data_IF_348431327632
#
_entry.id   IF_348431327632
#
_cell.length_a   1.000
_cell.length_b   1.000
_cell.length_c   1.000
_cell.angle_alpha   90.00
_cell.angle_beta   90.00
_cell.angle_gamma   90.00
#
_symmetry.space_group_name_H-M   'P 1'
#
loop_
_entity.id
_entity.type
_entity.pdbx_description
1 polymer ?
#
# COMPACT_ATOMS: atom_id res chain seq x y z
N UNK A 1 -68.87 26.73 49.20
CA UNK A 1 -69.33 25.96 48.04
C UNK A 1 -69.70 26.70 47.13
N UNK A 2 -69.87 26.51 45.76
CA UNK A 2 -68.41 25.51 44.72
C UNK A 2 -67.59 27.01 44.67
N UNK A 3 -66.51 26.21 44.29
CA UNK A 3 -65.91 25.18 43.22
C UNK A 3 -65.98 25.74 41.62
N UNK A 4 -65.15 26.10 41.01
CA UNK A 4 -64.99 26.45 39.62
C UNK A 4 -63.49 26.00 39.04
N UNK A 5 -63.65 25.14 38.36
CA UNK A 5 -62.65 24.91 37.15
C UNK A 5 -61.50 23.89 37.11
N UNK A 6 -60.79 22.84 37.31
CA UNK A 6 -59.61 22.75 37.28
C UNK A 6 -59.59 21.58 35.57
N UNK A 7 -60.05 22.42 34.56
CA UNK A 7 -60.51 22.35 33.48
C UNK A 7 -59.11 22.87 32.35
N UNK A 8 -58.98 24.41 33.01
CA UNK A 8 -57.67 25.34 31.98
C UNK A 8 -56.34 24.86 32.62
N UNK A 9 -55.90 24.22 33.27
CA UNK A 9 -55.02 23.91 33.55
C UNK A 9 -54.40 22.35 33.13
N UNK A 10 -55.11 21.61 32.81
CA UNK A 10 -55.14 20.17 31.88
C UNK A 10 -54.82 20.69 30.70
N UNK A 11 -55.19 21.57 29.96
CA UNK A 11 -54.93 22.24 28.47
C UNK A 11 -53.87 23.05 28.47
N UNK A 12 -53.20 23.70 29.80
CA UNK A 12 -52.04 24.26 29.30
C UNK A 12 -51.28 23.30 29.35
N UNK A 13 -51.01 22.60 30.53
CA UNK A 13 -50.10 21.24 30.27
C UNK A 13 -50.11 20.19 29.37
N UNK A 14 -51.66 20.50 28.36
CA UNK A 14 -51.65 19.71 27.55
C UNK A 14 -50.41 20.17 25.99
N UNK A 15 -50.54 21.52 26.13
CA UNK A 15 -50.13 22.60 24.83
C UNK A 15 -48.66 22.57 25.02
N UNK A 16 -47.97 22.85 26.46
CA UNK A 16 -46.81 22.72 26.83
C UNK A 16 -45.82 21.66 26.64
N UNK A 17 -46.76 20.07 26.55
CA UNK A 17 -46.45 19.23 26.29
C UNK A 17 -46.14 18.34 25.47
N UNK A 18 -47.18 19.29 24.27
CA UNK A 18 -47.03 19.18 22.65
C UNK A 18 -45.69 20.00 21.86
N UNK A 19 -45.75 21.02 22.71
CA UNK A 19 -44.62 21.67 22.22
C UNK A 19 -43.36 21.30 22.38
N UNK A 20 -43.04 20.37 23.44
CA UNK A 20 -41.84 19.71 23.33
C UNK A 20 -41.51 18.24 22.61
N UNK A 21 -42.58 18.01 21.80
CA UNK A 21 -42.47 16.69 20.87
C UNK A 21 -42.14 17.33 20.07
N UNK A 22 -42.48 18.67 19.31
CA UNK A 22 -42.38 18.87 17.91
C UNK A 22 -41.07 19.36 17.73
N UNK A 23 -40.26 19.34 18.36
CA UNK A 23 -38.73 19.92 18.60
C UNK A 23 -37.55 18.43 17.90
N UNK A 24 -37.99 17.34 17.49
CA UNK A 24 -37.51 16.65 17.25
C UNK A 24 -37.46 16.02 16.09
N UNK A 25 -36.96 16.79 14.96
CA UNK A 25 -36.70 16.29 13.24
C UNK A 25 -35.89 17.69 12.84
N UNK A 26 -34.11 17.16 13.10
CA UNK A 26 -33.40 18.18 11.86
C UNK A 26 -32.62 19.31 12.87
N UNK A 27 -32.37 18.91 14.16
CA UNK A 27 -31.17 19.72 14.91
C UNK A 27 -30.20 18.07 14.64
N UNK A 28 -29.56 17.63 13.48
CA UNK A 28 -28.07 17.16 13.21
C UNK A 28 -27.06 17.23 13.79
N UNK A 29 -26.74 17.21 15.05
CA UNK A 29 -25.19 17.78 15.51
C UNK A 29 -24.19 17.15 14.70
N UNK A 30 -24.46 16.68 13.35
CA UNK A 30 -23.13 16.15 12.90
C UNK A 30 -22.54 16.90 11.93
N UNK A 31 -21.32 17.50 12.62
CA UNK A 31 -20.33 18.83 12.39
C UNK A 31 -19.88 18.36 10.75
N UNK A 32 -20.13 17.07 10.20
CA UNK A 32 -19.62 16.39 8.75
C UNK A 32 -20.06 17.75 7.43
N UNK A 33 -21.13 18.20 7.46
CA UNK A 33 -21.79 18.93 6.43
C UNK A 33 -21.11 20.47 6.44
N UNK A 34 -20.23 20.85 7.95
CA UNK A 34 -19.72 22.12 8.04
C UNK A 34 -18.52 22.19 6.98
N UNK A 35 -18.19 21.05 6.05
CA UNK A 35 -16.89 21.55 5.43
C UNK A 35 -16.95 20.97 4.08
N UNK A 36 -18.14 21.19 3.09
CA UNK A 36 -18.02 21.55 1.87
C UNK A 36 -17.51 20.04 1.34
N UNK A 37 -17.20 19.12 1.49
CA UNK A 37 -17.00 17.93 0.91
C UNK A 37 -17.69 16.63 1.51
N UNK A 38 -18.39 16.03 0.68
CA UNK A 38 -18.81 14.45 1.20
C UNK A 38 -17.22 13.91 1.92
N UNK A 39 -17.45 13.26 3.27
CA UNK A 39 -16.10 12.40 3.75
C UNK A 39 -16.72 10.97 2.81
N UNK A 40 -16.63 10.74 1.04
CA UNK A 40 -16.78 9.91 0.63
C UNK A 40 -15.75 9.03 0.61
N UNK A 41 -15.96 8.52 1.27
CA UNK A 41 -14.71 7.33 1.57
C UNK A 41 -15.15 6.18 0.46
N UNK A 42 -15.95 6.24 -0.38
CA UNK A 42 -16.55 5.41 -1.64
C UNK A 42 -15.08 4.68 -2.41
N UNK A 43 -14.42 5.91 -2.73
CA UNK A 43 -13.51 6.06 -3.50
C UNK A 43 -12.40 5.18 -2.71
N UNK A 44 -11.94 4.74 -1.43
CA UNK A 44 -11.15 4.06 -0.37
C UNK A 44 -11.50 2.50 -0.63
N UNK A 45 -12.99 2.17 -1.55
CA UNK A 45 -13.72 0.72 -1.43
C UNK A 45 -13.44 0.77 -2.76
N UNK A 46 -12.95 1.35 -3.70
CA UNK A 46 -12.78 1.18 -4.80
C UNK A 46 -11.73 1.02 -5.54
N UNK A 47 -10.58 1.00 -4.44
CA UNK A 47 -9.65 -0.42 -4.66
C UNK A 47 -9.85 -1.69 -4.40
N UNK A 48 -10.80 -1.94 -4.88
CA UNK A 48 -11.41 -3.04 -5.59
C UNK A 48 -10.80 -4.25 -5.79
N UNK A 49 -9.92 -4.96 -5.41
CA UNK A 49 -9.04 -6.17 -6.05
C UNK A 49 -10.33 -6.78 -6.87
N UNK A 50 -9.98 -7.34 -7.80
CA UNK A 50 -10.53 -8.29 -8.18
C UNK A 50 -11.21 -9.42 -7.60
N UNK A 51 -12.38 -9.64 -7.96
CA UNK A 51 -12.72 -10.88 -7.15
C UNK A 51 -12.37 -12.44 -7.52
N UNK A 52 -11.98 -13.39 -6.31
CA UNK A 52 -11.13 -14.15 -6.73
C UNK A 52 -11.88 -15.23 -7.64
N UNK A 53 -11.14 -15.80 -8.72
CA UNK A 53 -12.35 -16.79 -9.56
C UNK A 53 -12.85 -18.05 -9.19
N UNK A 54 -13.59 -18.81 -8.96
CA UNK A 54 -14.31 -19.18 -8.75
C UNK A 54 -13.81 -20.58 -9.08
N UNK A 55 -13.73 -21.91 -7.91
CA UNK A 55 -13.23 -23.09 -8.10
C UNK A 55 -13.86 -24.10 -8.89
N UNK A 56 -13.17 -25.19 -9.62
CA UNK A 56 -13.90 -26.37 -10.08
C UNK A 56 -14.55 -26.95 -9.36
N UNK A 57 -15.48 -27.64 -9.58
CA UNK A 57 -15.98 -28.96 -8.74
C UNK A 57 -15.45 -29.90 -7.12
N UNK A 58 -14.17 -30.06 -7.62
CA UNK A 58 -12.90 -30.44 -6.75
C UNK A 58 -12.53 -29.22 -5.30
N UNK A 59 -12.78 -27.86 -6.07
CA UNK A 59 -12.34 -27.01 -5.18
C UNK A 59 -10.73 -26.59 -5.98
N UNK A 60 -10.40 -26.73 -7.02
CA UNK A 60 -9.03 -26.45 -7.49
C UNK A 60 -9.27 -24.80 -8.59
N UNK A 61 -8.70 -24.17 -8.53
CA UNK A 61 -8.42 -22.81 -9.34
C UNK A 61 -7.20 -23.04 -10.20
N UNK A 62 -7.19 -23.01 -11.44
CA UNK A 62 -5.97 -23.22 -12.27
C UNK A 62 -5.46 -21.86 -12.88
N UNK A 63 -4.12 -20.88 -12.62
CA UNK A 63 -3.80 -19.90 -13.15
C UNK A 63 -2.81 -20.89 -14.18
N UNK A 64 -2.22 -19.50 -14.75
CA UNK A 64 -1.10 -19.97 -16.08
C UNK A 64 0.61 -20.72 -15.20
N UNK A 65 0.44 -20.27 -14.30
CA UNK A 65 1.37 -20.96 -13.28
C UNK A 65 1.15 -21.73 -12.62
N UNK A 66 0.58 -21.49 -11.50
CA UNK A 66 0.40 -22.61 -10.26
C UNK A 66 -1.51 -22.61 -10.30
N UNK A 67 -1.53 -24.14 -9.98
CA UNK A 67 -2.74 -24.10 -9.04
C UNK A 67 -3.16 -24.02 -7.76
N UNK A 68 -4.07 -23.84 -7.26
CA UNK A 68 -4.93 -24.11 -5.97
C UNK A 68 -5.98 -24.48 -5.11
N UNK A 69 -5.71 -25.07 -4.05
CA UNK A 69 -7.48 -25.54 -3.70
C UNK A 69 -7.59 -24.80 -2.83
N UNK A 70 -8.90 -25.00 -2.48
CA UNK A 70 -9.77 -23.97 -1.47
C UNK A 70 -9.82 -25.25 -0.57
N UNK A 71 -10.01 -24.95 0.77
CA UNK A 71 -10.27 -25.92 2.05
C UNK A 71 -11.68 -25.76 2.23
N UNK A 72 -12.78 -26.68 2.78
CA UNK A 72 -13.61 -26.57 3.16
C UNK A 72 -13.74 -26.50 4.32
N UNK A 73 -15.01 -26.21 5.48
CA UNK A 73 -15.63 -26.17 7.21
C UNK A 73 -14.66 -27.59 7.35
N UNK A 74 -13.85 -27.96 8.04
CA UNK A 74 -13.45 -28.90 9.17
C UNK A 74 -12.32 -29.68 8.44
N UNK A 75 -11.70 -29.70 7.03
CA UNK A 75 -10.31 -30.18 5.88
C UNK A 75 -9.34 -29.50 7.19
N UNK A 76 -8.61 -30.82 6.67
CA UNK A 76 -7.29 -31.46 7.13
C UNK A 76 -6.43 -31.12 5.61
N UNK A 77 -5.45 -31.04 5.74
CA UNK A 77 -4.17 -31.10 4.75
C UNK A 77 -4.42 -32.75 3.82
N UNK A 78 -4.41 -33.53 4.62
CA UNK A 78 -4.44 -35.10 4.11
C UNK A 78 -5.92 -35.08 3.40
N UNK A 79 -7.07 -34.97 4.41
CA UNK A 79 -8.31 -35.16 3.24
C UNK A 79 -8.76 -34.04 2.18
N UNK A 80 -8.16 -32.63 2.42
CA UNK A 80 -8.25 -31.52 0.57
C UNK A 80 -7.23 -32.43 -0.10
N UNK A 81 -6.03 -32.82 0.07
CA UNK A 81 -5.12 -33.43 -0.49
C UNK A 81 -5.95 -34.96 -1.65
N UNK A 82 -6.78 -35.72 -0.63
CA UNK A 82 -7.29 -36.83 -0.94
C UNK A 82 -8.93 -36.45 -1.88
N UNK A 83 -9.36 -35.35 -1.47
CA UNK A 83 -10.27 -34.82 -2.66
C UNK A 83 -9.97 -34.26 -3.59
N UNK A 84 -8.69 -33.55 -3.72
CA UNK A 84 -8.33 -33.17 -5.33
C UNK A 84 -7.48 -34.23 -6.09
N UNK A 85 -7.06 -35.24 -5.20
CA UNK A 85 -6.26 -36.47 -6.11
C UNK A 85 -4.38 -36.14 -5.93
N UNK A 86 -4.34 -35.59 -5.08
CA UNK A 86 -2.70 -35.18 -4.74
C UNK A 86 -1.98 -35.72 -3.77
N UNK A 87 -0.61 -35.79 -3.62
CA UNK A 87 0.06 -36.73 -2.38
C UNK A 87 -0.43 -35.15 -1.69
N UNK A 88 -0.49 -36.02 -0.05
CA UNK A 88 -0.88 -35.13 1.30
C UNK A 88 0.32 -34.26 1.43
N UNK A 89 1.70 -35.40 1.63
CA UNK A 89 2.89 -34.81 2.28
C UNK A 89 3.21 -33.64 1.43
N UNK A 90 3.42 -34.16 0.08
CA UNK A 90 3.93 -32.80 -0.87
C UNK A 90 3.15 -31.58 -0.64
N UNK A 91 1.63 -32.07 -0.77
CA UNK A 91 1.13 -30.53 -0.63
C UNK A 91 1.49 -29.53 0.57
N UNK A 92 1.10 -30.39 2.16
CA UNK A 92 1.78 -30.18 2.83
C UNK A 92 3.18 -29.31 3.48
N UNK A 93 4.22 -29.61 2.49
CA UNK A 93 5.89 -29.39 2.42
C UNK A 93 5.48 -28.22 1.43
N UNK A 94 4.88 -28.04 0.39
CA UNK A 94 4.81 -26.62 -0.34
C UNK A 94 4.25 -25.34 0.04
N UNK A 95 3.58 -25.89 1.06
CA UNK A 95 2.32 -24.77 2.31
C UNK A 95 3.27 -24.73 3.47
N UNK A 96 4.06 -25.21 3.90
CA UNK A 96 4.70 -25.11 5.02
C UNK A 96 3.86 -25.53 6.09
N UNK A 97 2.96 -26.55 5.89
CA UNK A 97 2.36 -27.59 6.84
C UNK A 97 2.44 -28.82 6.99
N UNK A 98 1.38 -29.87 8.08
CA UNK A 98 2.05 -31.02 8.09
C UNK A 98 0.46 -31.75 7.43
N UNK A 99 0.24 -33.02 7.24
CA UNK A 99 -0.67 -33.65 6.48
C UNK A 99 -2.01 -33.41 7.49
N UNK A 100 -1.49 -33.56 8.62
CA UNK A 100 -3.13 -33.69 9.93
C UNK A 100 -3.16 -32.26 10.24
N UNK A 101 -2.84 -31.11 9.83
CA UNK A 101 -2.80 -29.56 9.90
C UNK A 101 -4.72 -29.66 9.54
N UNK A 102 -5.10 -28.77 10.50
CA UNK A 102 -6.45 -28.35 10.81
C UNK A 102 -6.47 -27.62 10.10
N UNK A 103 -7.11 -27.10 8.48
CA UNK A 103 -7.28 -25.73 7.96
C UNK A 103 -8.86 -25.24 8.16
N UNK A 104 -8.40 -23.66 7.87
CA UNK A 104 -9.51 -22.82 7.94
C UNK A 104 -10.74 -23.23 6.43
N UNK A 105 -11.84 -22.69 6.90
CA UNK A 105 -12.85 -22.72 5.89
C UNK A 105 -12.41 -21.47 4.88
N UNK A 106 -12.21 -22.09 3.70
CA UNK A 106 -11.89 -20.82 2.66
C UNK A 106 -10.53 -21.17 2.20
N UNK A 107 -9.85 -21.22 2.93
CA UNK A 107 -8.14 -21.39 3.26
C UNK A 107 -8.06 -21.63 1.70
N UNK A 108 -7.23 -21.43 1.46
CA UNK A 108 -6.44 -21.21 0.24
C UNK A 108 -5.06 -22.20 0.18
N UNK A 109 -4.42 -23.05 -0.41
CA UNK A 109 -3.38 -23.99 -0.71
C UNK A 109 -3.10 -24.22 -1.49
N UNK A 110 -1.23 -23.79 -2.09
CA UNK A 110 -0.71 -23.81 -3.63
C UNK A 110 -0.43 -25.20 -3.71
N UNK A 111 -0.96 -25.73 -4.87
CA UNK A 111 0.00 -27.20 -5.46
C UNK A 111 0.94 -27.04 -5.28
N UNK A 112 1.72 -28.24 -5.33
CA UNK A 112 2.74 -28.18 -5.99
C UNK A 112 3.16 -29.05 -7.74
N UNK A 113 3.81 -28.12 -8.56
CA UNK A 113 4.17 -28.38 -9.58
C UNK A 113 4.05 -29.94 -10.31
N UNK A 114 3.92 -30.70 -9.45
CA UNK A 114 4.27 -32.20 -9.27
C UNK A 114 2.63 -32.16 -9.90
N UNK A 115 1.78 -31.64 -9.21
CA UNK A 115 0.31 -32.07 -9.15
C UNK A 115 -0.32 -31.85 -10.68
N UNK A 116 0.44 -30.77 -11.11
CA UNK A 116 -0.03 -30.05 -12.55
C UNK A 116 0.15 -30.89 -13.99
N UNK A 117 1.11 -32.08 -13.52
CA UNK A 117 1.39 -32.83 -14.79
C UNK A 117 1.45 -34.07 -14.47
N UNK A 118 -0.29 -34.19 -13.97
CA UNK A 118 -0.60 -35.18 -13.78
C UNK A 118 -0.17 -36.55 -13.65
N UNK A 119 0.38 -36.94 -12.10
CA UNK A 119 0.85 -37.95 -11.94
C UNK A 119 1.05 -37.78 -10.48
N UNK A 120 -0.01 -38.79 -9.65
CA UNK A 120 1.08 -38.98 -8.34
C UNK A 120 1.94 -39.64 -8.42
N UNK A 121 3.61 -39.50 -8.74
CA UNK A 121 4.97 -39.92 -8.30
C UNK A 121 4.24 -40.90 -6.56
N UNK A 122 3.67 -42.13 -6.36
CA UNK A 122 3.67 -42.75 -5.22
C UNK A 122 5.14 -43.33 -4.97
N UNK A 123 5.71 -42.54 -4.19
CA UNK A 123 6.63 -43.33 -3.69
C UNK A 123 6.83 -44.50 -2.77
N UNK A 124 7.09 -45.46 -2.96
CA UNK A 124 7.10 -46.75 -3.07
C UNK A 124 7.32 -47.77 -4.16
N UNK A 125 8.56 -48.54 -4.24
CA UNK A 125 9.20 -49.31 -4.94
C UNK A 125 8.52 -49.43 -6.62
N UNK A 126 9.66 -49.03 -6.79
CA UNK A 126 8.46 -49.12 -8.83
C UNK A 126 8.95 -50.66 -9.32
N UNK A 127 7.22 -51.40 -9.15
CA UNK A 127 7.16 -52.70 -9.94
C UNK A 127 7.49 -52.78 -11.29
N UNK A 128 7.91 -52.48 -11.83
CA UNK A 128 8.05 -51.92 -13.83
C UNK A 128 6.90 -53.10 -14.19
N UNK A 129 6.24 -53.94 -14.25
CA UNK A 129 5.48 -54.88 -14.52
C UNK A 129 3.86 -54.40 -14.63
N UNK A 130 3.32 -53.50 -13.04
CA UNK A 130 2.22 -53.02 -12.64
C UNK A 130 2.68 -51.61 -13.71
N UNK A 131 3.44 -50.96 -13.53
CA UNK A 131 3.92 -49.87 -14.49
C UNK A 131 3.17 -49.72 -15.53
N UNK A 132 3.34 -50.73 -16.69
CA UNK A 132 3.12 -50.84 -17.51
C UNK A 132 1.58 -51.26 -17.89
N UNK A 133 1.18 -51.77 -17.28
CA UNK A 133 -0.64 -52.39 -17.28
C UNK A 133 -1.09 -50.93 -17.10
N UNK A 134 -0.63 -50.13 -15.94
CA UNK A 134 -1.04 -48.92 -15.99
C UNK A 134 -1.27 -47.79 -16.62
N UNK A 135 0.01 -48.07 -17.48
CA UNK A 135 0.15 -46.86 -18.93
C UNK A 135 -1.20 -47.13 -19.60
N UNK A 136 -1.17 -48.67 -19.76
CA UNK A 136 -2.25 -49.12 -21.27
C UNK A 136 -3.75 -48.70 -20.57
N UNK A 137 -4.10 -48.98 -19.35
CA UNK A 137 -5.15 -48.53 -18.98
C UNK A 137 -5.40 -46.97 -18.64
N UNK A 138 -4.85 -46.20 -18.32
CA UNK A 138 -4.84 -44.35 -18.21
C UNK A 138 -4.66 -44.01 -19.87
N UNK A 139 -4.37 -45.28 -21.06
CA UNK A 139 -4.36 -44.65 -21.96
C UNK A 139 -5.41 -45.00 -22.74
N UNK A 140 -6.38 -45.80 -22.56
CA UNK A 140 -7.74 -46.16 -22.76
C UNK A 140 -8.70 -45.46 -21.83
N UNK A 141 -8.84 -44.63 -20.76
CA UNK A 141 -9.35 -43.82 -19.65
C UNK A 141 -9.31 -42.19 -20.58
N UNK A 142 -7.94 -42.15 -20.82
CA UNK A 142 -7.74 -40.49 -21.41
C UNK A 142 -8.38 -40.12 -22.61
N UNK A 143 -9.09 -41.35 -23.54
CA UNK A 143 -10.00 -40.90 -24.40
C UNK A 143 -11.46 -40.39 -24.13
N UNK A 144 -11.55 -40.87 -23.09
CA UNK A 144 -13.10 -40.62 -22.28
C UNK A 144 -13.68 -39.31 -21.13
N UNK A 145 -12.31 -38.64 -21.01
CA UNK A 145 -12.84 -37.25 -20.89
C UNK A 145 -11.82 -35.99 -20.74
N UNK A 146 -11.75 -35.36 -21.68
CA UNK A 146 -11.19 -34.36 -22.46
C UNK A 146 -12.11 -32.77 -22.23
N UNK A 147 -12.76 -32.88 -20.56
CA UNK A 147 -12.93 -31.87 -20.38
C UNK A 147 -12.22 -30.88 -19.93
N UNK A 148 -11.24 -30.14 -20.65
CA UNK A 148 -10.49 -29.23 -20.29
C UNK A 148 -10.66 -28.17 -19.25
N UNK A 149 -10.02 -28.15 -18.39
CA UNK A 149 -10.45 -27.51 -16.76
C UNK A 149 -10.07 -26.11 -17.43
N UNK A 150 -11.18 -25.51 -17.22
CA UNK A 150 -10.84 -23.55 -17.88
C UNK A 150 -9.67 -23.12 -16.65
N UNK A 151 -8.69 -22.82 -17.83
CA UNK A 151 -7.52 -22.31 -17.37
C UNK A 151 -8.03 -20.60 -17.42
N UNK A 152 -7.91 -20.02 -15.96
CA UNK A 152 -8.18 -18.70 -15.98
C UNK A 152 -7.23 -17.39 -16.74
N UNK A 153 -8.26 -17.13 -17.85
CA UNK A 153 -7.53 -16.23 -18.81
C UNK A 153 -7.61 -14.45 -17.69
N UNK A 154 -6.49 -14.09 -17.46
CA UNK A 154 -6.53 -12.83 -16.35
C UNK A 154 -5.74 -12.72 -15.63
N UNK A 155 -4.60 -11.61 -15.33
CA UNK A 155 -3.31 -11.41 -14.69
C UNK A 155 -3.50 -12.05 -13.33
N UNK A 156 -2.46 -13.48 -13.19
CA UNK A 156 -2.32 -14.17 -12.53
C UNK A 156 -1.85 -13.41 -10.86
N UNK A 157 -2.80 -14.06 -9.82
CA UNK A 157 -1.95 -13.40 -8.14
C UNK A 157 -0.79 -13.80 -7.90
N UNK A 158 -0.33 -12.70 -7.59
CA UNK A 158 1.11 -12.80 -6.93
C UNK A 158 1.69 -13.49 -5.70
N UNK A 159 2.27 -14.41 -5.89
CA UNK A 159 2.94 -15.37 -4.65
C UNK A 159 3.48 -14.72 -3.29
N UNK A 160 2.88 -14.70 -2.36
CA UNK A 160 4.20 -13.98 -1.14
C UNK A 160 4.11 -15.12 0.06
N UNK A 161 5.11 -15.79 -0.02
CA UNK A 161 5.77 -16.76 1.67
C UNK A 161 5.95 -15.71 2.73
N UNK A 162 4.99 -16.00 3.87
CA UNK A 162 4.72 -15.41 4.79
C UNK A 162 6.58 -15.46 5.43
N UNK A 163 7.34 -14.70 6.23
CA UNK A 163 7.91 -14.79 6.53
C UNK A 163 8.35 -14.35 7.98
N UNK A 164 9.22 -14.65 8.96
CA UNK A 164 8.80 -14.62 10.41
C UNK A 164 8.93 -12.90 10.36
N UNK A 165 7.92 -12.13 10.98
CA UNK A 165 8.02 -10.92 11.47
C UNK A 165 6.89 -10.41 10.24
N UNK A 166 6.33 -10.94 9.13
CA UNK A 166 4.82 -10.73 8.51
C UNK A 166 3.96 -10.76 9.20
N UNK A 167 2.80 -9.83 9.15
CA UNK A 167 1.61 -9.73 9.19
C UNK A 167 0.76 -9.69 8.16
N UNK A 168 -1.01 -9.67 8.08
CA UNK A 168 -1.50 -9.62 6.95
C UNK A 168 -1.75 -8.01 6.64
N UNK A 169 -1.26 -6.83 7.63
CA UNK A 169 -1.16 -5.60 7.31
C UNK A 169 0.15 -5.45 6.70
N UNK A 170 0.98 -5.64 7.36
CA UNK A 170 2.61 -5.32 6.59
C UNK A 170 2.54 -6.01 5.18
N UNK A 171 1.68 -7.32 5.17
CA UNK A 171 1.61 -7.90 3.58
C UNK A 171 0.99 -7.05 2.95
N UNK A 172 -0.29 -6.85 2.91
CA UNK A 172 -1.20 -6.17 2.39
C UNK A 172 -0.75 -4.23 2.47
N UNK A 173 -0.06 -4.10 2.84
CA UNK A 173 0.61 -2.49 2.54
C UNK A 173 1.62 -2.63 1.53
N UNK A 174 2.39 -3.72 1.72
CA UNK A 174 3.75 -4.42 1.14
C UNK A 174 3.15 -4.61 -0.95
N UNK A 175 1.66 -4.61 -0.98
CA UNK A 175 1.76 -5.04 -2.30
C UNK A 175 0.39 -3.95 -2.61
N UNK A 176 0.09 -3.18 -2.02
CA UNK A 176 -0.81 -2.12 -2.13
C UNK A 176 -2.20 -2.41 -2.37
N UNK A 177 -2.35 -3.67 -1.40
CA UNK A 177 -3.89 -4.11 -1.64
C UNK A 177 -4.67 -4.32 -0.30
N UNK A 178 -5.77 -3.55 -0.46
CA UNK A 178 -6.38 -4.37 1.02
C UNK A 178 -6.72 -5.39 1.82
N UNK A 179 -6.23 -4.98 3.13
CA UNK A 179 -6.37 -6.23 3.76
C UNK A 179 -7.36 -7.03 4.21
N UNK A 180 -8.43 -6.48 3.91
CA UNK A 180 -9.92 -6.76 3.44
C UNK A 180 -9.79 -7.98 2.46
N UNK A 181 -9.13 -7.54 1.14
CA UNK A 181 -9.15 -8.45 0.22
C UNK A 181 -8.11 -9.69 -0.07
N UNK A 182 -6.93 -9.03 0.75
CA UNK A 182 -5.99 -9.88 1.06
C UNK A 182 -6.87 -11.36 1.55
N UNK A 183 -7.29 -11.08 2.66
CA UNK A 183 -8.33 -11.51 3.73
C UNK A 183 -9.16 -12.91 2.66
N UNK A 184 -9.85 -12.12 2.41
CA UNK A 184 -11.48 -12.84 1.30
C UNK A 184 -10.50 -13.84 0.50
N UNK A 185 -9.20 -13.38 -0.15
CA UNK A 185 -8.83 -14.17 -1.18
C UNK A 185 -7.80 -15.42 -0.21
N UNK A 186 -7.42 -14.95 0.41
CA UNK A 186 -6.69 -16.46 1.25
C UNK A 186 -7.68 -17.37 2.25
N UNK A 187 -8.82 -16.63 2.65
CA UNK A 187 -9.66 -17.21 3.81
C UNK A 187 -9.16 -17.33 5.24
N UNK A 188 -8.44 -15.88 5.37
CA UNK A 188 -8.09 -15.76 6.67
C UNK A 188 -8.91 -15.23 7.94
N UNK A 189 -8.82 -15.63 8.85
CA UNK A 189 -9.54 -15.43 9.85
C UNK A 189 -10.23 -13.81 10.02
N UNK A 190 -10.98 -13.66 10.91
CA UNK A 190 -11.56 -12.74 11.71
C UNK A 190 -10.24 -11.65 12.08
N UNK A 191 -9.50 -12.19 12.84
CA UNK A 191 -8.00 -11.93 13.55
C UNK A 191 -6.98 -11.63 12.45
N UNK A 192 -7.46 -12.11 11.18
CA UNK A 192 -6.09 -11.89 10.34
C UNK A 192 -4.73 -12.64 10.54
N UNK A 193 -4.89 -13.64 11.17
CA UNK A 193 -3.59 -14.70 11.45
C UNK A 193 -2.78 -15.40 10.49
N UNK A 194 -1.61 -14.97 10.25
CA UNK A 194 -0.89 -15.92 9.49
C UNK A 194 0.17 -16.25 9.87
N UNK A 195 0.80 -17.58 8.95
CA UNK A 195 1.76 -18.27 9.57
C UNK A 195 2.95 -18.39 9.19
N UNK A 196 3.71 -17.94 9.54
CA UNK A 196 5.30 -18.37 9.06
C UNK A 196 5.60 -19.77 8.20
N UNK A 197 5.54 -19.09 7.23
CA UNK A 197 6.24 -20.24 5.60
C UNK A 197 4.71 -20.50 4.86
N UNK A 198 3.13 -19.85 5.42
CA UNK A 198 2.16 -20.02 4.75
C UNK A 198 2.11 -19.07 3.25
N UNK A 199 2.06 -19.57 2.24
CA UNK A 199 1.62 -18.72 0.99
C UNK A 199 0.51 -18.24 1.03
N UNK A 200 0.83 -16.85 0.73
CA UNK A 200 -0.48 -15.96 0.88
C UNK A 200 -0.40 -15.71 -1.47
N UNK A 201 -1.93 -16.05 -1.69
CA UNK A 201 -2.24 -15.28 -2.78
C UNK A 201 -2.91 -13.68 -2.67
N UNK A 202 -1.78 -12.60 -3.36
CA UNK A 202 -2.03 -11.22 -3.64
C UNK A 202 -2.69 -11.07 -4.80
N UNK A 203 -4.17 -10.66 -4.49
CA UNK A 203 -4.71 -9.71 -5.58
C UNK A 203 -4.36 -9.23 -6.29
N UNK A 204 -4.37 -8.87 -7.47
CA UNK A 204 -4.21 -7.73 -8.55
C UNK A 204 -5.44 -6.59 -8.38
N UNK A 205 -4.77 -5.77 -8.64
CA UNK A 205 -5.36 -4.47 -8.17
C UNK A 205 -6.67 -4.34 -9.86
N UNK A 206 -7.75 -4.23 -9.85
CA UNK A 206 -8.98 -4.11 -10.62
C UNK A 206 -8.31 -3.27 -11.60
N UNK A 207 -7.53 -2.49 -11.72
CA UNK A 207 -7.35 -1.47 -12.65
C UNK A 207 -6.39 -2.27 -13.93
N UNK A 208 -5.24 -3.26 -13.20
CA UNK A 208 -4.73 -3.85 -13.91
C UNK A 208 -5.57 -4.87 -15.06
N UNK A 209 -6.57 -5.40 -14.49
CA UNK A 209 -7.24 -6.41 -14.79
C UNK A 209 -8.59 -5.85 -16.06
N UNK A 210 -8.69 -4.23 -15.77
CA UNK A 210 -9.61 -3.76 -16.62
C UNK A 210 -8.48 -3.35 -17.99
N UNK A 211 -7.30 -3.57 -17.80
CA UNK A 211 -6.28 -3.17 -18.95
C UNK A 211 -6.35 -4.35 -19.49
N UNK A 212 -6.54 -5.65 -19.03
CA UNK A 212 -5.87 -6.69 -20.02
C UNK A 212 -7.81 -7.30 -20.44
N UNK A 213 -9.06 -6.26 -20.80
CA UNK A 213 -10.21 -6.49 -21.43
C UNK A 213 -9.62 -5.94 -23.17
N UNK A 214 -9.83 -6.95 -23.83
CA UNK A 214 -9.86 -6.37 -25.70
C UNK A 214 -11.19 -5.51 -25.46
N UNK A 215 -10.50 -4.35 -25.80
CA UNK A 215 -11.53 -3.23 -25.93
C UNK A 215 -11.32 -3.61 -27.62
N UNK A 216 -12.93 -3.24 -28.01
CA UNK A 216 -12.59 -3.36 -29.40
C UNK A 216 -12.53 -2.31 -30.25
N UNK A 217 -11.17 -2.38 -31.33
CA UNK A 217 -10.73 -1.32 -32.02
C UNK A 217 -12.05 -0.79 -32.87
N UNK A 218 -11.86 0.48 -32.77
CA UNK A 218 -12.42 1.03 -33.96
C UNK A 218 -12.35 2.55 -33.26
N UNK A 219 -11.88 3.94 -33.82
CA UNK A 219 -11.31 4.36 -34.71
C UNK A 219 -10.76 5.78 -34.74
N UNK A 220 -9.23 5.66 -35.49
CA UNK A 220 -8.61 7.27 -35.32
C UNK A 220 -8.17 6.99 -36.80
N UNK A 221 -8.12 7.70 -37.47
CA UNK A 221 -6.99 8.74 -37.50
C UNK A 221 -7.92 10.25 -38.39
N UNK A 222 -7.33 11.05 -37.62
CA UNK A 222 -6.48 12.34 -38.68
C UNK A 222 -5.77 13.48 -38.04
N UNK A 223 -4.86 13.94 -38.77
CA UNK A 223 -3.93 14.75 -37.98
C UNK A 223 -4.07 15.90 -39.16
N UNK A 224 -3.06 17.30 -39.22
CA UNK A 224 -3.41 18.46 -38.39
C UNK A 224 -3.45 19.87 -39.21
N UNK A 225 -4.26 20.49 -38.80
CA UNK A 225 -4.63 22.14 -39.27
C UNK A 225 -5.60 22.34 -39.70
N UNK A 226 -6.99 22.47 -39.42
CA UNK A 226 -7.83 22.97 -39.83
C UNK A 226 -8.52 24.49 -38.51
N UNK A 227 -8.35 25.75 -39.04
CA UNK A 227 -8.33 26.19 -38.17
C UNK A 227 -10.21 26.39 -37.78
N UNK A 228 -10.68 27.26 -36.34
CA UNK A 228 -10.75 28.71 -36.51
C UNK A 228 -11.09 29.32 -35.52
N UNK A 229 -11.04 30.79 -35.26
CA UNK A 229 -9.93 31.39 -34.39
C UNK A 229 -10.12 31.89 -32.83
N UNK A 230 -8.84 32.41 -31.90
CA UNK A 230 -9.27 32.92 -31.03
C UNK A 230 -10.17 34.04 -30.39
N UNK A 231 -10.26 34.24 -29.24
CA UNK A 231 -10.73 35.71 -29.35
C UNK A 231 -9.84 36.02 -28.08
N UNK A 232 -8.97 37.29 -28.56
CA UNK A 232 -7.95 37.42 -27.82
C UNK A 232 -8.72 38.21 -26.70
N UNK A 233 -8.14 38.20 -25.22
CA UNK A 233 -8.46 38.91 -23.67
C UNK A 233 -8.13 40.40 -24.43
N UNK A 234 -8.98 41.34 -23.79
CA UNK A 234 -8.55 42.61 -23.98
C UNK A 234 -7.77 43.02 -22.69
N UNK A 235 -6.31 43.02 -22.61
CA UNK A 235 -5.51 43.41 -21.81
C UNK A 235 -4.32 44.35 -22.35
N UNK A 236 -3.95 44.72 -23.09
CA UNK A 236 -2.83 46.09 -22.74
C UNK A 236 -3.03 47.14 -24.01
N UNK A 237 -4.10 47.97 -23.50
CA UNK A 237 -3.96 49.37 -23.73
C UNK A 237 -3.25 50.79 -22.92
N UNK A 238 -2.38 50.20 -22.52
CA UNK A 238 -1.89 51.51 -21.92
C UNK A 238 -0.27 51.34 -21.76
N UNK A 239 0.59 51.56 -22.89
CA UNK A 239 2.31 52.29 -22.74
C UNK A 239 2.73 52.48 -21.72
N UNK A 240 3.60 51.89 -21.10
CA UNK A 240 4.65 52.47 -19.61
C UNK A 240 5.56 53.58 -20.35
N UNK A 241 5.37 54.51 -19.23
CA UNK A 241 6.55 55.46 -19.80
C UNK A 241 7.97 55.23 -20.03
N UNK A 242 8.62 55.91 -21.04
CA UNK A 242 10.36 55.57 -20.58
C UNK A 242 10.71 56.44 -19.44
N UNK A 243 11.65 56.04 -18.46
CA UNK A 243 12.37 56.95 -18.06
C UNK A 243 13.57 56.63 -18.15
N UNK A 244 14.22 57.58 -18.23
CA UNK A 244 15.84 57.54 -18.37
C UNK A 244 16.20 59.13 -17.61
N UNK A 245 16.94 58.68 -16.79
CA UNK A 245 18.17 59.09 -15.91
C UNK A 245 19.02 58.77 -15.05
N UNK A 246 20.57 58.60 -15.14
CA UNK A 246 21.60 59.30 -14.56
C UNK A 246 22.03 58.82 -13.05
N UNK A 247 22.94 57.88 -13.39
CA UNK A 247 23.99 57.90 -12.52
C UNK A 247 24.60 59.14 -11.61
N UNK A 248 24.55 58.71 -10.21
CA UNK A 248 25.18 59.45 -9.57
C UNK A 248 26.36 58.70 -8.18
N UNK A 249 27.31 58.91 -8.21
CA UNK A 249 28.03 58.19 -6.89
C UNK A 249 27.86 58.67 -5.68
N UNK A 250 28.39 58.08 -4.36
CA UNK A 250 29.18 58.53 -3.43
C UNK A 250 28.50 57.72 -1.85
N UNK A 251 28.98 56.70 -1.66
CA UNK A 251 29.89 56.51 -0.39
C UNK A 251 29.22 56.29 0.54
N UNK A 252 29.13 55.41 1.10
CA UNK A 252 29.11 54.65 2.84
C UNK A 252 29.42 53.41 2.94
N UNK A 253 30.64 52.91 3.18
CA UNK A 253 30.86 51.66 4.23
C UNK A 253 31.66 52.01 5.52
N UNK A 254 31.32 51.17 6.64
CA UNK A 254 31.82 49.91 6.57
C UNK A 254 30.76 49.00 7.55
N UNK A 255 30.50 47.53 7.32
CA UNK A 255 30.68 46.02 8.34
C UNK A 255 30.37 45.16 7.74
N UNK A 256 31.66 44.14 7.46
CA UNK A 256 31.50 42.97 6.39
C UNK A 256 31.03 41.72 6.62
N UNK A 257 30.33 40.93 5.50
CA UNK A 257 29.99 39.76 5.25
C UNK A 257 28.64 39.43 5.75
N UNK A 258 27.98 38.38 4.83
CA UNK A 258 28.56 37.76 3.50
C UNK A 258 28.07 37.96 2.17
N UNK A 259 28.78 37.49 1.33
CA UNK A 259 28.61 37.36 -0.07
C UNK A 259 27.22 36.76 -0.69
N UNK A 260 26.38 37.32 -1.16
CA UNK A 260 25.04 36.54 -1.45
C UNK A 260 25.32 37.72 -2.86
N UNK A 261 25.97 36.60 -3.89
CA UNK A 261 25.80 37.22 -5.49
C UNK A 261 26.66 35.85 -5.49
N UNK A 262 26.42 35.17 -6.97
CA UNK A 262 26.91 34.48 -8.00
C UNK A 262 27.45 33.40 -7.20
N UNK A 263 26.88 32.55 -6.71
CA UNK A 263 26.77 30.41 -7.38
C UNK A 263 25.85 30.08 -8.46
N UNK A 264 26.77 30.06 -9.37
CA UNK A 264 26.52 29.04 -10.55
C UNK A 264 25.08 28.17 -9.71
N UNK A 265 24.01 28.14 -10.35
CA UNK A 265 23.32 27.27 -10.62
C UNK A 265 24.15 26.16 -11.52
N UNK A 266 24.69 25.28 -10.34
CA UNK A 266 24.93 23.64 -10.76
C UNK A 266 25.79 23.26 -9.39
N UNK A 267 24.44 22.73 -8.70
CA UNK A 267 24.71 21.02 -7.59
C UNK A 267 23.42 21.16 -7.81
N UNK A 268 23.20 19.78 -8.70
CA UNK A 268 21.84 19.20 -8.62
C UNK A 268 21.52 18.40 -6.99
N UNK A 269 22.17 18.48 -6.54
CA UNK A 269 21.30 17.86 -5.06
C UNK A 269 20.84 18.60 -4.33
N UNK A 270 19.23 18.46 -4.04
CA UNK A 270 18.32 19.05 -3.23
C UNK A 270 18.69 19.06 -1.65
N UNK A 271 19.02 18.07 -1.33
CA UNK A 271 19.12 17.88 -0.31
C UNK A 271 20.67 17.64 0.73
N UNK A 272 20.65 18.36 2.20
CA UNK A 272 22.00 18.18 3.09
C UNK A 272 22.21 17.28 3.32
N UNK A 273 23.48 16.56 4.04
CA UNK A 273 23.59 15.17 5.01
C UNK A 273 22.87 15.96 6.42
N UNK A 274 21.99 14.74 6.71
CA UNK A 274 21.04 15.14 8.16
C UNK A 274 21.91 15.18 9.65
N UNK A 275 22.91 13.94 9.30
CA UNK A 275 24.06 13.75 10.73
C UNK A 275 25.60 13.70 9.84
N UNK A 276 26.54 14.34 10.60
CA UNK A 276 27.82 13.92 9.96
C UNK A 276 28.27 13.04 10.85
N UNK A 277 28.55 11.82 9.27
CA UNK A 277 29.17 10.71 9.58
C UNK A 277 29.29 9.89 8.34
N UNK A 278 29.85 8.43 8.69
CA UNK A 278 30.40 7.99 7.64
C UNK A 278 28.88 6.78 7.31
N UNK A 279 29.05 6.63 5.94
CA UNK A 279 27.80 5.37 5.38
C UNK A 279 28.31 4.34 5.72
N UNK A 280 27.81 3.60 7.09
CA UNK A 280 28.17 2.27 7.37
C UNK A 280 27.14 0.97 6.43
N UNK A 281 26.11 1.39 6.26
CA UNK A 281 25.14 0.69 5.13
C UNK A 281 24.37 1.07 4.41
N UNK A 282 25.12 1.03 2.79
CA UNK A 282 24.51 1.71 1.53
C UNK A 282 23.26 1.28 1.08
N UNK A 283 22.38 1.88 0.54
CA UNK A 283 21.52 1.70 -0.11
C UNK A 283 20.97 0.42 -1.05
N UNK A 284 20.26 -0.62 -0.73
CA UNK A 284 20.01 -1.39 -1.63
C UNK A 284 18.71 -1.81 -1.65
N UNK A 285 17.90 -1.69 -2.84
CA UNK A 285 16.25 -1.87 -3.25
C UNK A 285 15.94 -3.15 -2.85
N UNK A 286 15.12 -3.40 -2.00
CA UNK A 286 14.31 -4.64 -1.35
C UNK A 286 15.21 -5.31 0.43
N UNK A 287 15.95 -4.63 0.42
CA UNK A 287 17.42 -5.02 1.41
C UNK A 287 17.59 -3.78 2.40
N UNK A 288 17.98 -2.51 1.96
CA UNK A 288 17.94 -1.43 2.81
C UNK A 288 17.44 -0.09 1.79
N UNK A 289 16.11 0.49 2.16
CA UNK A 289 15.28 1.11 1.68
C UNK A 289 16.13 2.65 1.49
N UNK A 290 17.04 2.99 2.79
CA UNK A 290 17.95 3.69 2.53
C UNK A 290 19.52 3.90 2.96
N UNK A 291 20.04 4.97 3.70
CA UNK A 291 21.52 4.40 4.21
C UNK A 291 21.44 4.66 5.47
N UNK A 292 22.47 4.17 6.00
CA UNK A 292 22.71 3.98 7.65
C UNK A 292 23.83 4.65 7.36
N UNK A 293 24.07 5.94 8.13
CA UNK A 293 24.92 7.33 8.68
C UNK A 293 25.73 7.00 10.24
N UNK A 294 26.72 6.64 10.54
CA UNK A 294 27.09 6.14 11.67
C UNK A 294 27.30 8.10 12.50
N UNK A 295 26.95 7.68 13.67
CA UNK A 295 26.73 9.23 14.20
C UNK A 295 26.62 8.20 15.84
N UNK A 296 27.17 9.69 16.94
CA UNK A 296 27.05 9.27 17.96
C UNK A 296 25.48 9.32 18.96
N UNK A 297 24.85 8.88 20.03
CA UNK A 297 24.22 8.90 20.40
C UNK A 297 23.83 10.65 20.81
N UNK A 298 22.83 10.52 20.47
CA UNK A 298 22.13 12.49 20.64
C UNK A 298 22.91 13.23 19.36
N UNK A 299 23.32 12.87 18.86
CA UNK A 299 23.42 13.64 17.87
C UNK A 299 22.94 14.15 17.64
N UNK A 300 22.27 15.78 16.87
CA UNK A 300 21.53 16.51 16.49
C UNK A 300 21.21 15.94 14.81
N UNK A 301 20.06 15.45 14.05
CA UNK A 301 19.40 15.41 14.00
C UNK A 301 18.79 16.56 13.12
N UNK A 302 19.39 16.98 11.50
CA UNK A 302 19.14 18.04 10.64
C UNK A 302 17.90 17.46 9.65
N UNK A 303 16.58 18.68 9.20
CA UNK A 303 16.68 18.10 7.98
C UNK A 303 17.13 18.68 7.29
N UNK A 304 17.38 17.72 6.15
CA UNK A 304 17.69 17.59 4.46
C UNK A 304 17.36 18.24 3.71
N UNK A 305 16.06 18.93 3.53
CA UNK A 305 15.37 19.95 3.10
C UNK A 305 14.61 20.53 3.35
N UNK A 306 14.06 22.07 3.02
CA UNK A 306 13.32 22.81 3.57
C UNK A 306 11.86 21.33 2.98
N UNK A 307 10.46 21.84 4.07
CA UNK A 307 9.13 20.95 3.85
C UNK A 307 8.34 21.02 5.24
N UNK A 308 7.18 19.98 4.87
CA UNK A 308 6.55 19.61 5.79
C UNK A 308 6.07 18.30 6.34
N UNK A 309 6.26 18.51 7.99
CA UNK A 309 6.47 16.88 8.21
C UNK A 309 4.93 16.65 8.31
N UNK A 310 5.12 15.47 7.39
CA UNK A 310 3.83 14.56 6.46
C UNK A 310 3.49 13.90 8.04
N UNK A 311 4.22 13.02 8.84
CA UNK A 311 4.11 11.90 9.82
C UNK A 311 5.01 11.93 10.18
N UNK A 312 4.62 11.60 11.67
CA UNK A 312 5.58 10.76 12.82
C UNK A 312 4.78 9.48 13.00
N UNK A 313 5.48 8.74 13.06
CA UNK A 313 4.95 7.36 12.80
C UNK A 313 6.04 6.50 14.19
N UNK A 314 6.10 5.21 14.63
CA UNK A 314 6.22 4.60 14.98
C UNK A 314 6.91 2.69 14.54
N UNK A 315 8.02 2.26 14.43
CA UNK A 315 8.14 0.94 14.20
C UNK A 315 7.53 0.01 15.25
N UNK A 316 7.75 -1.55 14.59
CA UNK A 316 7.48 -2.07 15.73
C UNK A 316 7.91 -2.35 17.32
N UNK A 317 9.33 -1.97 17.20
CA UNK A 317 9.99 -1.74 18.55
C UNK A 317 9.67 0.04 19.39
N UNK A 318 8.77 0.51 18.65
CA UNK A 318 7.94 1.59 19.02
C UNK A 318 9.48 3.19 18.61
N UNK A 319 10.30 2.39 18.19
CA UNK A 319 11.19 3.28 17.50
C UNK A 319 10.35 4.32 16.41
N UNK A 320 10.77 6.19 16.86
CA UNK A 320 10.27 6.90 16.50
C UNK A 320 10.43 7.03 15.10
N UNK A 321 9.46 7.29 13.34
CA UNK A 321 10.17 7.22 12.05
C UNK A 321 9.67 8.80 11.61
N UNK A 322 10.22 10.09 11.89
CA UNK A 322 9.73 10.85 10.95
C UNK A 322 10.11 11.33 9.38
N UNK A 323 8.68 11.44 9.03
CA UNK A 323 8.72 11.80 7.44
C UNK A 323 8.11 13.34 7.20
N UNK A 324 9.47 13.95 6.41
CA UNK A 324 9.35 15.26 6.03
C UNK A 324 9.16 15.00 4.57
N UNK A 325 7.58 16.08 3.87
CA UNK A 325 7.78 16.18 2.84
C UNK A 325 8.21 17.13 2.29
N UNK A 326 9.01 17.35 0.94
CA UNK A 326 9.64 18.19 0.64
C UNK A 326 8.72 18.62 -1.00
N UNK A 327 9.15 19.79 -1.95
CA UNK A 327 8.48 20.10 -3.10
C UNK A 327 8.77 18.92 -4.29
N UNK A 328 8.35 19.20 -5.24
CA UNK A 328 8.22 18.10 -5.96
C UNK A 328 8.01 16.76 -5.81
N UNK A 329 7.36 16.22 -4.66
CA UNK A 329 6.70 14.92 -4.76
C UNK A 329 7.96 14.11 -3.69
N UNK A 330 9.34 14.54 -3.65
CA UNK A 330 10.03 13.79 -3.14
C UNK A 330 9.65 13.83 -0.82
N UNK A 331 10.00 13.16 -0.25
CA UNK A 331 9.86 12.30 0.96
C UNK A 331 11.05 12.18 1.59
N UNK A 332 11.42 12.23 2.66
CA UNK A 332 12.99 11.94 3.54
C UNK A 332 11.94 11.15 4.61
N UNK A 333 13.03 10.13 4.89
CA UNK A 333 12.66 9.45 6.46
C UNK A 333 13.94 9.46 7.26
N UNK A 334 13.58 9.78 8.46
CA UNK A 334 14.25 9.61 9.77
C UNK A 334 14.06 8.73 10.26
N UNK A 335 14.79 7.24 10.54
CA UNK A 335 14.44 6.48 11.99
C UNK A 335 15.91 6.18 12.34
N UNK A 336 15.70 5.20 13.79
CA UNK A 336 16.86 5.40 14.82
C UNK A 336 16.88 6.52 15.81
N UNK A 337 15.98 7.32 15.65
CA UNK A 337 15.76 8.70 16.37
C UNK A 337 14.82 8.82 17.47
N UNK A 338 15.76 9.54 18.35
CA UNK A 338 14.68 9.96 19.87
C UNK A 338 14.29 11.84 19.30
N UNK A 339 14.16 11.78 20.54
CA UNK A 339 14.01 13.40 21.15
C UNK A 339 13.46 14.56 19.81
N UNK A 340 12.59 13.80 19.06
CA UNK A 340 11.73 15.01 18.14
C UNK A 340 10.92 16.05 18.53
N UNK A 341 11.79 17.30 18.03
CA UNK A 341 11.38 18.22 18.53
C UNK A 341 10.08 19.32 17.45
N UNK A 342 9.95 18.72 16.59
CA UNK A 342 8.23 19.11 15.65
C UNK A 342 7.36 18.29 15.74
N UNK A 343 6.36 18.74 15.30
CA UNK A 343 4.89 17.76 15.26
C UNK A 343 4.54 17.80 13.21
N UNK A 344 3.87 16.78 13.22
CA UNK A 344 2.82 16.70 12.07
C UNK A 344 2.53 18.09 11.83
N UNK A 345 2.77 18.42 10.47
CA UNK A 345 2.11 19.67 10.07
C UNK A 345 3.00 20.67 10.25
N UNK A 346 3.65 20.88 11.00
CA UNK A 346 4.96 21.88 11.17
C UNK A 346 5.84 22.23 9.81
N UNK A 347 5.97 23.39 9.51
CA UNK A 347 6.96 23.63 8.08
C UNK A 347 8.66 23.60 9.42
N UNK A 348 9.09 23.12 8.16
CA UNK A 348 10.82 22.61 8.91
C UNK A 348 11.55 23.25 7.76
N UNK A 349 13.22 23.77 7.80
CA UNK A 349 13.74 24.66 7.04
C UNK A 349 15.32 23.46 6.98
N UNK A 350 15.48 23.54 5.85
CA UNK A 350 16.64 22.76 5.08
C UNK A 350 18.07 23.20 6.29
N UNK A 351 18.25 22.32 7.23
CA UNK A 351 19.43 22.34 8.18
C UNK A 351 18.85 22.62 9.54
N UNK A 352 17.65 22.66 9.53
CA UNK A 352 16.42 22.55 10.95
C UNK A 352 16.89 21.61 11.66
N UNK A 353 17.55 21.57 13.10
CA UNK A 353 17.21 20.41 14.22
C UNK A 353 16.10 20.02 14.62
N UNK A 354 16.17 18.70 13.58
CA UNK A 354 14.49 18.06 14.13
C UNK A 354 14.21 16.83 14.99
N UNK A 355 15.36 16.40 15.48
CA UNK A 355 15.63 14.67 16.40
C UNK A 355 16.75 14.92 16.78
N UNK A 356 16.94 13.70 17.72
CA UNK A 356 18.24 13.35 18.04
C UNK A 356 19.09 11.58 17.66
N UNK A 357 19.90 11.29 16.84
CA UNK A 357 20.14 10.13 16.58
C UNK A 357 20.25 9.08 18.01
N UNK A 358 19.73 8.15 17.91
CA UNK A 358 18.77 6.76 19.05
C UNK A 358 20.28 6.34 19.93
N UNK A 359 20.23 6.25 20.80
CA UNK A 359 21.75 5.04 21.21
C UNK A 359 21.20 3.85 20.83
N UNK A 360 22.39 3.09 20.34
CA UNK A 360 22.76 1.36 20.24
C UNK A 360 23.77 1.38 19.97
N UNK A 361 24.12 0.22 19.64
CA UNK A 361 25.59 -0.37 19.34
C UNK A 361 25.67 -1.28 18.21
N UNK A 362 25.94 -0.82 17.06
CA UNK A 362 26.23 0.43 17.27
C UNK A 362 25.05 1.60 16.57
N UNK A 363 25.19 3.07 17.00
CA UNK A 363 24.87 4.15 16.84
C UNK A 363 24.83 4.46 15.08
N UNK A 364 23.64 4.93 14.88
CA UNK A 364 23.26 5.47 13.16
C UNK A 364 22.14 6.22 13.12
N UNK A 365 22.08 6.85 12.24
CA UNK A 365 20.81 7.03 11.54
C UNK A 365 20.48 6.94 10.39
N UNK A 366 18.99 5.75 10.18
CA UNK A 366 18.74 5.41 9.04
C UNK A 366 17.74 6.54 8.25
N UNK A 367 18.33 6.65 7.08
CA UNK A 367 17.89 8.19 6.52
C UNK A 367 17.20 7.43 5.08
N UNK A 368 16.25 7.56 4.47
CA UNK A 368 16.14 7.46 3.20
C UNK A 368 15.10 8.76 2.55
N UNK A 369 15.00 8.46 1.14
CA UNK A 369 15.12 9.40 0.09
C UNK A 369 13.77 8.68 -0.98
N UNK A 370 12.55 9.33 -1.09
CA UNK A 370 10.95 8.38 -1.64
C UNK A 370 10.87 9.55 -2.71
N UNK A 371 10.71 8.81 -3.69
CA UNK A 371 9.86 10.06 -4.70
C UNK A 371 8.38 9.12 -4.68
N UNK A 372 7.76 10.02 -4.34
CA UNK A 372 5.89 8.78 -3.62
C UNK A 372 6.41 8.13 -2.86
N UNK A 373 6.09 7.12 -3.29
CA UNK A 373 6.17 5.09 -2.51
C UNK A 373 7.32 4.72 -3.40
N UNK A 374 8.04 5.28 -4.26
CA UNK A 374 9.07 4.61 -4.32
C UNK A 374 10.54 4.47 -3.72
N UNK A 375 11.51 4.06 -3.17
CA UNK A 375 13.11 4.33 -2.46
C UNK A 375 13.39 4.48 -3.44
N UNK A 376 14.56 5.71 -3.04
CA UNK A 376 15.22 5.71 -4.16
C UNK A 376 17.37 6.33 -3.64
N UNK A 377 18.17 5.78 -3.92
CA UNK A 377 19.44 6.14 -3.52
C UNK A 377 19.96 7.24 -2.85
N UNK A 378 19.52 7.54 -1.75
CA UNK A 378 20.00 8.76 -0.56
C UNK A 378 21.54 9.37 -1.19
N UNK A 379 22.32 8.88 -1.76
CA UNK A 379 23.33 9.51 -2.12
C UNK A 379 23.53 10.29 -3.49
N UNK A 380 22.57 9.86 -4.31
CA UNK A 380 22.60 10.73 -5.64
C UNK A 380 21.27 11.94 -5.20
N UNK A 381 20.95 12.40 -3.93
CA UNK A 381 20.36 13.43 -3.51
C UNK A 381 21.45 14.51 -2.78
N UNK A 382 22.27 13.88 -1.62
CA UNK A 382 22.41 14.55 -1.14
C UNK A 382 24.05 15.39 -1.00
N UNK A 383 24.35 15.98 -0.92
CA UNK A 383 25.52 17.62 -1.48
C UNK A 383 26.32 17.40 0.23
#
# INVERSE_FOLDING_TARGET
MPEFSGTSSRLAAALIATAALAGCSGLDLDLRDVAGQPLDTSAAVEQASAPRPAPDARGVISYPQFDVAIARRGDTVASLAARIGVDARALAENNGLTPEASLRAGEVLVLPASARRGGSASAGGVDITTLAGNAIERAESAQASAAATPVQEGPAPVRHKVVRGDTAYSIARLYGVSVRALAEWNGLDADMTVREGQILLIPVPAEDVAAAKPEPAEARPTAPGEGSPTPLPPSAAKPLPEDDTKVTKETATPKPAAMAEERTETSTSRLVMPVQGSIIRPYKKGVNEGIDIAAAPGTPVKAAGSGVVAAITRDTDQVPILVIRHSGNLLTVYANIDDITVKKGDSVNRGQVIAKVRAGDPSFLHFEVREGFDSVDPVEYLN
#
